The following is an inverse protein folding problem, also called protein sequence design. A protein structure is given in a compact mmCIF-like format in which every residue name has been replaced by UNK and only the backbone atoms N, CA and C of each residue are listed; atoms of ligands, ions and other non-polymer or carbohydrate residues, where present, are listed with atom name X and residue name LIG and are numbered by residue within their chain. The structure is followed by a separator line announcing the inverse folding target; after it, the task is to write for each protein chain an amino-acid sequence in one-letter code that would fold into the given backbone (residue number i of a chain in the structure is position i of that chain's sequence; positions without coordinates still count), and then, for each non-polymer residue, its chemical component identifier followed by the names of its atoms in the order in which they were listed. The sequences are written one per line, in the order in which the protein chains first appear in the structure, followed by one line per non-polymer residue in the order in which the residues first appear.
data_IF_029699324846
#
_entry.id   IF_029699324846
#
_cell.length_a   1.000
_cell.length_b   1.000
_cell.length_c   1.000
_cell.angle_alpha   90.00
_cell.angle_beta   90.00
_cell.angle_gamma   90.00
#
_symmetry.space_group_name_H-M   'P 1'
#
loop_
_entity.id
_entity.type
_entity.pdbx_description
1 polymer ?
#
# COMPACT_ATOMS: atom_id res chain seq x y z
N UNK A 1 41.39 -53.06 -18.34
CA UNK A 1 39.69 -52.96 -18.21
C UNK A 1 39.09 -52.33 -16.88
N UNK A 2 40.37 -52.96 -15.55
CA UNK A 2 40.17 -51.91 -14.34
C UNK A 2 39.47 -50.50 -14.37
N UNK A 3 40.49 -49.83 -15.09
CA UNK A 3 40.63 -48.83 -15.44
C UNK A 3 39.62 -47.95 -15.90
N UNK A 4 38.54 -48.44 -16.66
CA UNK A 4 37.24 -48.03 -17.16
C UNK A 4 36.21 -47.76 -16.01
N UNK A 5 36.53 -49.03 -15.13
CA UNK A 5 35.17 -49.06 -14.37
C UNK A 5 35.51 -48.14 -12.94
N UNK A 6 37.04 -47.86 -12.78
CA UNK A 6 37.02 -46.82 -11.46
C UNK A 6 37.11 -45.35 -12.54
N UNK A 7 36.99 -45.33 -13.61
CA UNK A 7 36.27 -43.95 -13.97
C UNK A 7 35.36 -43.74 -14.44
N UNK A 8 34.64 -44.58 -14.58
CA UNK A 8 33.16 -44.25 -14.28
C UNK A 8 32.67 -44.34 -13.06
N UNK A 9 32.93 -44.93 -12.06
CA UNK A 9 32.83 -44.62 -10.42
C UNK A 9 33.25 -43.69 -9.93
N UNK A 10 34.33 -42.96 -10.47
CA UNK A 10 34.19 -41.60 -10.07
C UNK A 10 33.76 -40.48 -10.78
N UNK A 11 33.37 -40.85 -12.01
CA UNK A 11 32.12 -39.97 -12.29
C UNK A 11 31.14 -39.64 -12.19
N UNK A 12 30.24 -41.08 -11.57
CA UNK A 12 29.08 -40.71 -10.98
C UNK A 12 29.46 -40.23 -9.60
N UNK A 13 30.42 -40.39 -8.88
CA UNK A 13 30.22 -39.59 -7.17
C UNK A 13 30.26 -38.05 -7.65
N UNK A 14 31.25 -37.57 -9.15
CA UNK A 14 31.29 -36.18 -9.40
C UNK A 14 29.66 -35.66 -9.90
N UNK A 15 29.31 -36.40 -10.99
CA UNK A 15 27.87 -35.96 -10.80
C UNK A 15 26.81 -35.56 -9.38
N UNK A 16 27.32 -36.78 -8.80
CA UNK A 16 26.24 -36.89 -7.15
C UNK A 16 26.63 -35.63 -6.89
N UNK A 17 27.73 -35.11 -6.63
CA UNK A 17 28.18 -33.75 -5.81
C UNK A 17 27.63 -32.60 -6.30
N UNK A 18 27.87 -32.58 -7.78
CA UNK A 18 27.11 -31.25 -8.88
C UNK A 18 25.46 -31.30 -8.63
N UNK A 19 25.04 -32.68 -8.89
CA UNK A 19 23.67 -32.77 -8.41
C UNK A 19 23.04 -32.35 -7.41
N UNK A 20 23.99 -32.29 -6.39
CA UNK A 20 23.54 -31.79 -5.21
C UNK A 20 23.38 -30.35 -4.52
N UNK A 21 24.67 -29.78 -5.31
CA UNK A 21 25.05 -28.67 -5.31
C UNK A 21 23.78 -27.93 -6.22
N UNK A 22 23.56 -28.24 -7.30
CA UNK A 22 22.22 -27.94 -8.26
C UNK A 22 20.76 -27.97 -7.07
N UNK A 23 20.36 -29.01 -6.73
CA UNK A 23 19.62 -28.71 -6.02
C UNK A 23 19.09 -27.68 -5.00
N UNK A 24 20.21 -27.77 -4.01
CA UNK A 24 20.36 -26.36 -3.42
C UNK A 24 20.30 -24.90 -3.67
N UNK A 25 20.84 -24.97 -5.19
CA UNK A 25 20.84 -23.65 -5.74
C UNK A 25 19.81 -23.00 -6.13
N UNK A 26 18.78 -24.19 -6.76
CA UNK A 26 17.52 -24.27 -6.86
C UNK A 26 16.62 -23.95 -6.04
N UNK A 27 16.45 -24.40 -5.08
CA UNK A 27 15.81 -24.14 -3.96
C UNK A 27 15.93 -22.68 -3.63
N UNK A 28 17.03 -22.32 -3.14
CA UNK A 28 18.00 -21.12 -2.87
C UNK A 28 17.25 -19.35 -3.57
N UNK A 29 17.15 -19.70 -5.02
CA UNK A 29 16.99 -19.08 -6.04
C UNK A 29 15.42 -18.89 -5.68
N UNK A 30 14.56 -19.71 -5.73
CA UNK A 30 12.73 -19.96 -5.31
C UNK A 30 12.77 -18.97 -4.34
N UNK A 31 13.28 -19.40 -2.93
CA UNK A 31 13.42 -18.35 -1.46
C UNK A 31 13.66 -17.02 -1.95
N UNK A 32 14.64 -16.86 -2.75
CA UNK A 32 14.77 -15.50 -3.39
C UNK A 32 14.16 -15.07 -3.99
N UNK A 33 13.60 -15.55 -4.84
CA UNK A 33 12.28 -14.67 -5.93
C UNK A 33 11.65 -14.22 -4.63
N UNK A 34 11.04 -15.15 -3.99
CA UNK A 34 10.06 -14.46 -3.01
C UNK A 34 9.82 -13.82 -1.85
N UNK A 35 11.36 -13.52 -1.35
CA UNK A 35 11.70 -12.13 -0.57
C UNK A 35 11.73 -11.25 -1.54
N UNK A 36 12.14 -10.80 -2.74
CA UNK A 36 12.15 -9.98 -3.98
C UNK A 36 10.92 -9.43 -3.96
N UNK A 37 9.68 -10.48 -4.32
CA UNK A 37 8.53 -10.40 -4.10
C UNK A 37 7.43 -9.51 -3.18
N UNK A 38 7.83 -10.27 -2.42
CA UNK A 38 7.63 -9.59 -0.78
C UNK A 38 8.01 -8.04 -0.61
N UNK A 39 9.27 -7.68 -0.80
CA UNK A 39 9.76 -6.27 -0.80
C UNK A 39 8.90 -5.74 -1.53
N UNK A 40 9.18 -6.01 -2.97
CA UNK A 40 8.75 -5.53 -3.84
C UNK A 40 7.06 -5.05 -4.00
N UNK A 41 6.37 -5.70 -3.05
CA UNK A 41 4.38 -5.40 -3.24
C UNK A 41 4.81 -4.42 -1.64
N UNK A 42 5.46 -4.64 -0.92
CA UNK A 42 5.81 -3.73 -0.15
C UNK A 42 6.25 -2.07 -0.42
N UNK A 43 6.87 -1.80 -1.29
CA UNK A 43 7.70 -0.63 -2.03
C UNK A 43 5.88 -0.36 -2.89
N UNK A 44 5.81 -1.15 -3.61
CA UNK A 44 4.52 -0.58 -4.57
C UNK A 44 3.25 0.22 -3.92
N UNK A 45 3.44 -0.85 -2.91
CA UNK A 45 1.86 -0.27 -1.83
C UNK A 45 1.95 0.56 -0.70
N UNK A 46 3.24 0.83 -0.58
CA UNK A 46 3.47 2.22 0.00
C UNK A 46 4.07 3.33 -0.94
N UNK A 47 4.38 3.56 -2.02
CA UNK A 47 3.98 4.38 -3.08
C UNK A 47 2.60 4.56 -3.76
N UNK A 48 1.89 3.66 -3.69
CA UNK A 48 0.47 4.37 -4.06
C UNK A 48 -0.13 4.53 -3.13
N UNK A 49 -0.31 4.14 -1.80
CA UNK A 49 -0.83 5.46 -1.19
C UNK A 49 -0.29 6.78 -0.98
N UNK A 50 0.80 6.04 -0.94
CA UNK A 50 1.93 7.85 -0.66
C UNK A 50 1.36 8.80 -1.80
N UNK A 51 1.49 7.83 -2.85
CA UNK A 51 1.08 9.11 -4.09
C UNK A 51 -0.21 9.97 -3.89
N UNK A 52 -1.42 8.96 -3.93
CA UNK A 52 -3.09 9.23 -3.60
C UNK A 52 -3.00 10.29 -2.14
N UNK A 53 -2.28 9.88 -1.08
CA UNK A 53 -2.43 10.62 0.14
C UNK A 53 -1.90 12.00 -0.22
N UNK A 54 -0.57 12.10 -1.14
CA UNK A 54 0.21 13.38 -1.14
C UNK A 54 -1.03 14.65 -1.97
N UNK A 55 -2.05 13.79 -2.57
CA UNK A 55 -3.42 14.61 -3.68
C UNK A 55 -4.30 15.00 -2.64
N UNK A 56 -3.88 14.42 -1.34
CA UNK A 56 -5.54 14.37 -0.23
C UNK A 56 -5.65 16.36 -0.09
N UNK A 57 -6.71 16.44 -0.07
CA UNK A 57 -7.30 18.22 0.11
C UNK A 57 -6.87 18.78 -0.97
N UNK A 58 -7.07 18.01 -2.39
CA UNK A 58 -6.68 18.92 -3.17
C UNK A 58 -7.83 19.51 -3.85
N UNK A 59 -8.27 20.96 -4.09
CA UNK A 59 -9.46 21.23 -4.98
C UNK A 59 -9.10 22.36 -6.24
N UNK A 60 -7.93 22.27 -6.77
CA UNK A 60 -7.92 22.39 -7.77
C UNK A 60 -7.50 24.05 -7.74
N UNK A 61 -7.58 25.16 -8.72
CA UNK A 61 -7.12 26.45 -8.65
C UNK A 61 -8.07 27.28 -9.57
N UNK A 62 -8.77 26.57 -10.07
CA UNK A 62 -10.59 26.80 -10.85
C UNK A 62 -11.63 26.26 -11.01
N UNK A 63 -11.78 25.57 -9.34
CA UNK A 63 -12.67 24.85 -9.08
C UNK A 63 -14.12 26.63 -8.68
N UNK A 64 -15.09 25.21 -9.34
CA UNK A 64 -16.36 26.58 -9.78
C UNK A 64 -16.91 26.76 -7.94
N UNK A 65 -16.66 25.73 -7.06
CA UNK A 65 -16.82 26.26 -5.71
C UNK A 65 -15.40 25.51 -4.83
N UNK A 66 -15.01 25.88 -3.87
CA UNK A 66 -14.02 25.54 -2.94
C UNK A 66 -14.65 24.56 -2.15
N UNK A 67 -13.85 22.93 -2.02
CA UNK A 67 -14.52 22.72 -0.93
C UNK A 67 -13.44 23.07 0.27
N UNK A 68 -13.96 22.75 1.28
CA UNK A 68 -13.10 23.22 3.12
C UNK A 68 -12.41 22.11 3.24
N UNK A 69 -11.92 21.94 3.85
CA UNK A 69 -10.94 21.07 5.02
C UNK A 69 -11.75 20.27 5.58
N UNK A 70 -11.70 18.82 5.16
CA UNK A 70 -12.32 18.13 6.27
C UNK A 70 -12.10 18.04 7.84
N UNK A 71 -12.61 18.61 8.76
CA UNK A 71 -12.43 18.77 10.58
C UNK A 71 -12.80 17.61 11.29
N UNK A 72 -13.95 16.85 10.59
CA UNK A 72 -14.86 16.07 11.62
C UNK A 72 -15.88 16.44 12.38
N UNK A 73 -16.06 17.71 12.45
CA UNK A 73 -17.02 18.68 12.94
C UNK A 73 -18.44 18.66 12.56
N UNK A 74 -18.08 18.24 10.69
CA UNK A 74 -19.20 18.80 9.58
C UNK A 74 -20.53 17.86 10.32
N UNK A 75 -21.43 18.67 11.00
CA UNK A 75 -22.91 18.42 11.24
C UNK A 75 -23.48 18.87 10.40
N UNK A 76 -23.03 18.45 8.82
CA UNK A 76 -24.28 17.98 7.79
C UNK A 76 -23.82 16.51 7.03
N UNK A 77 -24.07 15.95 7.59
CA UNK A 77 -24.33 14.16 6.64
C UNK A 77 -24.00 14.09 5.20
N UNK A 78 -24.05 15.69 4.47
CA UNK A 78 -23.59 15.94 3.12
C UNK A 78 -22.90 16.95 2.73
N UNK A 79 -21.83 17.76 3.70
CA UNK A 79 -21.84 18.47 3.10
C UNK A 79 -20.11 18.29 2.57
N UNK A 80 -20.10 18.20 1.39
CA UNK A 80 -18.54 18.03 0.67
C UNK A 80 -17.22 18.89 1.15
N UNK A 81 -16.15 18.17 1.67
CA UNK A 81 -15.09 18.39 2.05
C UNK A 81 -13.69 17.52 1.43
N UNK A 82 -12.74 18.07 1.42
CA UNK A 82 -11.53 17.49 1.04
C UNK A 82 -10.58 17.45 2.05
N UNK A 83 -9.58 16.44 1.69
CA UNK A 83 -8.41 16.01 2.33
C UNK A 83 -9.25 14.54 3.49
N UNK A 84 -8.39 14.18 4.84
CA UNK A 84 -8.55 12.98 5.60
C UNK A 84 -10.14 13.08 5.84
N UNK A 85 -10.98 11.79 5.27
CA UNK A 85 -12.34 11.66 5.67
C UNK A 85 -12.77 11.34 6.88
N UNK A 86 -11.45 9.97 6.71
CA UNK A 86 -11.50 9.15 7.78
C UNK A 86 -9.97 8.69 8.60
N UNK A 87 -9.67 8.69 9.57
CA UNK A 87 -8.61 8.37 9.96
C UNK A 87 -8.59 7.34 11.22
N UNK A 88 -8.95 5.61 10.44
CA UNK A 88 -8.90 4.44 11.77
C UNK A 88 -6.89 3.93 11.81
N UNK A 89 -6.81 3.38 12.39
CA UNK A 89 -6.02 2.41 12.83
C UNK A 89 -5.32 1.63 11.37
N UNK A 90 -6.12 1.10 11.21
CA UNK A 90 -6.46 -0.37 9.94
C UNK A 90 -6.89 0.43 8.79
N UNK A 91 -7.36 1.49 7.99
CA UNK A 91 -7.91 1.97 7.04
C UNK A 91 -7.77 3.57 7.28
N UNK A 92 -7.80 3.92 5.90
CA UNK A 92 -7.83 5.55 5.80
C UNK A 92 -8.48 5.75 4.68
N UNK A 93 -9.70 6.88 4.75
CA UNK A 93 -10.37 7.66 3.27
C UNK A 93 -9.39 8.96 3.57
N UNK A 94 -9.64 9.57 2.06
CA UNK A 94 -9.27 10.88 2.02
C UNK A 94 -9.81 11.22 0.53
N UNK A 95 -10.49 12.68 0.60
CA UNK A 95 -10.70 13.11 -0.71
C UNK A 95 -10.01 13.96 -1.28
N UNK A 96 -10.18 14.50 -2.39
CA UNK A 96 -9.91 15.40 -3.44
C UNK A 96 -10.98 15.76 -4.14
N UNK A 97 -10.69 16.79 -4.73
CA UNK A 97 -11.86 17.88 -6.24
C UNK A 97 -10.85 18.12 -6.87
N UNK A 98 -10.66 17.04 -8.05
CA UNK A 98 -9.74 16.71 -9.32
C UNK A 98 -10.60 16.86 -10.52
N UNK A 99 -11.70 16.53 -10.63
CA UNK A 99 -12.18 16.78 -12.25
C UNK A 99 -13.85 17.19 -12.39
N UNK A 100 -14.35 17.21 -13.21
CA UNK A 100 -16.04 17.28 -13.22
C UNK A 100 -16.66 15.76 -13.29
N UNK A 101 -17.81 15.88 -13.29
CA UNK A 101 -18.71 14.71 -13.05
C UNK A 101 -18.39 14.10 -14.81
N UNK A 102 -17.86 14.84 -15.71
CA UNK A 102 -17.57 14.24 -17.01
C UNK A 102 -16.18 13.45 -17.26
N UNK A 103 -15.58 14.16 -16.11
CA UNK A 103 -13.57 13.25 -16.22
C UNK A 103 -12.80 14.20 -17.64
N UNK A 104 -13.64 15.49 -17.47
CA UNK A 104 -12.40 15.89 -18.82
C UNK A 104 -12.34 17.71 -18.11
N UNK A 105 -13.26 18.17 -17.07
CA UNK A 105 -12.93 19.30 -16.76
C UNK A 105 -12.47 19.21 -15.23
N UNK A 106 -12.11 20.69 -14.88
CA UNK A 106 -11.61 20.93 -14.00
C UNK A 106 -12.26 21.10 -12.65
N UNK A 107 -11.68 20.69 -11.37
CA UNK A 107 -13.05 20.30 -10.03
C UNK A 107 -14.31 21.72 -10.39
N UNK A 108 -15.92 20.36 -9.69
CA UNK A 108 -16.88 20.86 -9.54
C UNK A 108 -17.64 21.58 -8.50
N UNK A 109 -16.48 20.57 -7.17
CA UNK A 109 -16.92 21.02 -6.15
C UNK A 109 -18.03 20.07 -5.40
N UNK A 110 -17.25 18.96 -5.71
CA UNK A 110 -18.04 17.94 -5.00
C UNK A 110 -17.05 16.57 -4.91
N UNK A 111 -16.96 15.56 -4.57
CA UNK A 111 -15.78 14.76 -4.31
C UNK A 111 -16.43 13.01 -4.89
N UNK A 112 -17.70 13.03 -6.06
CA UNK A 112 -18.51 11.56 -6.29
C UNK A 112 -17.60 11.41 -7.35
N UNK A 113 -17.03 11.44 -8.46
CA UNK A 113 -16.32 11.57 -9.15
C UNK A 113 -15.16 10.44 -9.22
N UNK A 114 -14.22 9.74 -10.29
CA UNK A 114 -13.33 8.37 -10.18
C UNK A 114 -12.32 9.79 -9.35
N UNK A 115 -11.32 8.38 -8.78
CA UNK A 115 -10.20 9.15 -7.88
C UNK A 115 -10.46 10.20 -6.99
N UNK A 116 -11.67 10.70 -6.48
CA UNK A 116 -12.13 11.81 -5.73
C UNK A 116 -12.01 11.09 -4.07
N UNK A 117 -12.74 10.18 -4.19
CA UNK A 117 -12.80 9.57 -2.71
C UNK A 117 -12.25 8.11 -2.53
N UNK A 118 -10.71 8.71 -2.27
CA UNK A 118 -9.93 6.94 -2.03
C UNK A 118 -10.06 6.26 -0.58
N UNK A 119 -10.30 5.43 -0.64
CA UNK A 119 -10.20 4.40 0.95
C UNK A 119 -9.37 3.47 0.40
N UNK A 120 -8.39 3.19 1.52
CA UNK A 120 -7.10 2.28 1.86
C UNK A 120 -7.75 1.26 2.75
N UNK A 121 -7.35 0.31 2.31
CA UNK A 121 -7.64 -1.48 3.81
C UNK A 121 -7.05 -2.80 3.08
N UNK A 122 -6.72 -2.88 4.46
CA UNK A 122 -6.26 -5.14 3.64
C UNK A 122 -7.64 -5.70 3.50
N UNK A 123 -7.96 -6.52 3.13
CA UNK A 123 -8.92 -7.47 3.04
C UNK A 123 -8.30 -8.72 2.19
N UNK A 124 -9.39 -9.79 2.31
CA UNK A 124 -9.11 -11.10 1.43
C UNK A 124 -9.92 -10.82 -0.16
N UNK A 125 -8.73 -11.07 -0.68
CA UNK A 125 -9.44 -11.56 -2.02
C UNK A 125 -8.65 -12.64 -2.98
N UNK A 126 -9.40 -13.45 -3.11
CA UNK A 126 -9.16 -14.92 -3.34
C UNK A 126 -8.31 -15.56 -2.69
N UNK A 127 -8.99 -15.06 -1.41
CA UNK A 127 -8.22 -16.22 -0.20
C UNK A 127 -6.72 -15.95 -0.36
N UNK A 128 -6.45 -14.38 -0.68
CA UNK A 128 -5.30 -13.83 -0.64
C UNK A 128 -4.88 -12.77 0.12
N UNK A 129 -4.30 -12.28 0.91
CA UNK A 129 -4.42 -10.85 1.99
C UNK A 129 -4.03 -9.79 0.83
N UNK A 130 -4.84 -8.78 0.26
CA UNK A 130 -4.50 -7.77 -0.53
C UNK A 130 -5.06 -5.81 0.04
N UNK A 131 -3.89 -5.26 -0.37
CA UNK A 131 -4.24 -3.85 -0.17
C UNK A 131 -5.45 -3.62 -0.99
N UNK A 132 -6.58 -3.31 -0.92
CA UNK A 132 -7.70 -2.89 -1.30
C UNK A 132 -7.83 -1.07 -1.88
N UNK A 133 -7.85 -1.10 -2.99
CA UNK A 133 -8.30 0.69 -3.36
C UNK A 133 -9.79 0.40 -3.38
N UNK A 134 -10.29 1.39 -2.90
CA UNK A 134 -11.76 1.25 -3.15
C UNK A 134 -11.90 3.35 -3.71
N UNK A 135 -12.70 3.70 -4.75
CA UNK A 135 -12.63 5.30 -5.23
C UNK A 135 -14.22 5.27 -4.98
N UNK A 136 -14.96 6.53 -4.98
CA UNK A 136 -16.06 7.24 -5.30
C UNK A 136 -17.04 6.34 -6.15
N UNK A 137 -16.58 6.26 -7.40
CA UNK A 137 -17.30 5.42 -8.40
C UNK A 137 -17.17 3.81 -8.11
N UNK A 138 -16.32 3.14 -7.31
CA UNK A 138 -16.27 1.50 -7.56
C UNK A 138 -17.18 1.40 -5.92
N UNK A 139 -18.15 0.59 -6.05
CA UNK A 139 -18.67 0.37 -5.02
C UNK A 139 -17.68 -1.00 -4.50
N UNK A 140 -16.99 -1.79 -4.95
CA UNK A 140 -16.21 -2.32 -4.69
C UNK A 140 -14.83 -2.15 -4.26
N UNK A 141 -13.81 -3.12 -3.52
CA UNK A 141 -12.66 -2.88 -3.36
C UNK A 141 -11.78 -3.20 -4.46
N UNK A 142 -11.10 -2.85 -4.91
CA UNK A 142 -10.03 -3.43 -6.24
C UNK A 142 -9.00 -3.72 -5.23
N UNK A 143 -8.18 -4.94 -5.46
CA UNK A 143 -7.02 -5.55 -5.07
C UNK A 143 -5.62 -5.01 -5.91
N UNK A 144 -5.17 -4.07 -5.63
CA UNK A 144 -4.17 -3.16 -6.01
C UNK A 144 -2.35 -4.04 -5.51
N UNK A 145 -2.28 -4.52 -4.74
CA UNK A 145 -1.31 -5.24 -4.57
C UNK A 145 -1.72 -6.51 -3.46
N UNK A 146 -0.91 -7.61 -3.95
CA UNK A 146 -1.21 -8.92 -3.44
C UNK A 146 -0.06 -9.16 -1.85
N UNK A 147 -0.53 -10.02 -1.05
CA UNK A 147 0.18 -10.87 0.00
C UNK A 147 1.03 -9.26 0.89
N UNK A 148 0.14 -8.44 1.02
CA UNK A 148 -0.07 -7.36 2.44
C UNK A 148 -1.00 -8.04 3.68
N UNK A 149 -0.30 -8.44 4.38
CA UNK A 149 -0.73 -8.98 5.69
C UNK A 149 -1.77 -8.42 6.71
N UNK A 150 -0.54 -6.48 7.08
CA UNK A 150 -1.27 -5.86 7.62
C UNK A 150 -1.03 -4.41 6.83
N UNK A 151 -1.73 -3.44 7.45
CA UNK A 151 -1.54 -2.47 6.86
C UNK A 151 -2.05 -1.22 8.53
N UNK A 152 -1.26 -0.30 8.59
CA UNK A 152 -1.14 0.50 10.13
C UNK A 152 -1.02 1.66 9.77
N UNK A 153 -1.74 3.09 10.25
CA UNK A 153 -1.82 4.29 10.02
C UNK A 153 -1.78 4.83 11.37
N UNK A 154 -0.75 5.77 11.34
CA UNK A 154 -0.51 6.91 12.92
C UNK A 154 -0.73 8.14 12.16
N UNK A 155 -1.31 9.06 12.76
CA UNK A 155 -1.74 10.47 12.66
C UNK A 155 -1.34 10.99 13.69
N UNK A 156 -0.90 12.31 12.53
CA UNK A 156 0.33 13.19 13.57
C UNK A 156 0.24 14.44 13.32
N UNK A 157 0.38 15.83 14.62
CA UNK A 157 0.06 17.17 14.40
C UNK A 157 1.30 17.73 13.35
N UNK A 158 1.53 18.89 13.18
CA UNK A 158 1.95 19.38 12.29
C UNK A 158 3.82 19.47 13.15
N UNK A 159 3.88 19.40 14.54
CA UNK A 159 4.74 19.75 15.26
C UNK A 159 4.49 18.16 16.51
N UNK A 160 5.59 17.81 16.82
CA UNK A 160 5.34 16.97 18.13
C UNK A 160 5.22 15.32 17.50
N UNK A 161 5.39 14.46 18.18
CA UNK A 161 5.03 13.11 17.85
C UNK A 161 3.65 12.03 18.98
N UNK A 162 2.86 12.81 19.32
CA UNK A 162 1.57 12.37 20.15
C UNK A 162 0.45 12.12 18.85
N UNK A 163 -0.04 10.94 18.93
CA UNK A 163 -0.86 10.74 17.56
C UNK A 163 -2.39 11.24 17.93
N UNK A 164 -3.16 11.96 17.17
CA UNK A 164 -4.16 11.98 17.01
C UNK A 164 -5.45 11.82 15.83
N UNK A 165 -6.74 11.89 16.25
CA UNK A 165 -7.50 11.13 15.44
C UNK A 165 -8.45 12.28 15.15
N UNK A 166 -7.84 13.86 15.45
CA UNK A 166 -9.11 14.70 15.07
C UNK A 166 -8.18 14.89 13.66
N UNK A 167 -8.89 15.17 13.11
CA UNK A 167 -8.98 15.48 11.22
C UNK A 167 -8.26 16.90 11.09
N UNK A 168 -8.88 17.94 12.09
CA UNK A 168 -8.54 19.18 11.99
C UNK A 168 -6.88 19.59 12.19
N UNK A 169 -6.25 18.52 13.09
CA UNK A 169 -5.19 18.64 13.90
C UNK A 169 -4.09 17.69 12.77
N UNK A 170 -4.47 16.85 11.82
CA UNK A 170 -3.35 15.81 11.12
C UNK A 170 -3.01 16.69 9.89
N UNK A 171 -1.68 16.46 10.30
CA UNK A 171 -0.61 17.43 8.88
C UNK A 171 0.91 16.01 8.37
N UNK A 172 0.39 14.86 9.41
CA UNK A 172 1.42 13.97 8.74
C UNK A 172 0.87 11.93 9.18
N UNK A 173 1.13 11.44 8.58
CA UNK A 173 0.60 10.43 8.30
C UNK A 173 2.07 9.17 7.78
N UNK A 174 1.81 8.71 9.30
CA UNK A 174 3.09 7.66 9.69
C UNK A 174 2.00 6.71 8.97
N UNK A 175 2.31 5.36 8.08
CA UNK A 175 1.98 4.58 6.97
C UNK A 175 3.17 3.22 7.74
N UNK A 176 2.65 2.09 7.99
CA UNK A 176 3.09 0.78 8.33
C UNK A 176 2.39 -0.07 7.52
N UNK A 177 3.42 -0.47 6.61
CA UNK A 177 2.74 -1.95 5.84
C UNK A 177 3.98 -3.05 6.00
N UNK A 178 2.89 -3.94 6.57
CA UNK A 178 3.71 -6.13 6.53
C UNK A 178 3.35 -6.45 5.41
N UNK A 179 3.88 -6.77 4.57
CA UNK A 179 4.11 -7.93 3.63
C UNK A 179 4.24 -9.33 3.82
N UNK A 180 3.52 -10.05 2.83
CA UNK A 180 4.21 -11.91 3.26
C UNK A 180 4.64 -12.29 2.04
N UNK A 181 5.89 -13.61 1.85
CA UNK A 181 5.82 -14.47 1.07
C UNK A 181 4.55 -14.87 0.40
N UNK A 182 4.21 -15.18 -0.73
CA UNK A 182 3.22 -15.88 -1.61
C UNK A 182 3.13 -17.26 -0.87
N UNK A 183 4.19 -18.10 -0.26
CA UNK A 183 4.03 -19.62 0.11
C UNK A 183 5.38 -19.28 1.12
N UNK A 184 4.93 -20.73 2.30
CA UNK A 184 5.30 -20.55 3.11
C UNK A 184 6.67 -21.50 2.85
N UNK A 185 7.63 -20.81 3.55
CA UNK A 185 9.33 -21.54 3.79
C UNK A 185 9.12 -22.73 3.89
N UNK A 186 9.59 -23.42 3.18
CA UNK A 186 10.19 -25.35 3.11
C UNK A 186 10.83 -24.98 4.22
N UNK A 187 11.79 -24.50 4.77
CA UNK A 187 12.59 -24.84 6.40
C UNK A 187 12.08 -24.26 7.20
N UNK A 188 10.79 -23.60 7.19
CA UNK A 188 10.61 -23.36 8.33
C UNK A 188 8.83 -23.23 8.74
N UNK A 189 8.39 -23.94 7.35
CA UNK A 189 6.32 -24.41 7.34
C UNK A 189 6.06 -22.62 7.63
N UNK A 190 6.25 -21.86 7.39
CA UNK A 190 5.72 -20.27 8.08
C UNK A 190 6.38 -19.59 6.68
N UNK A 191 5.33 -18.39 6.91
CA UNK A 191 5.44 -17.49 6.00
C UNK A 191 6.04 -16.61 6.47
N UNK A 192 7.07 -15.60 5.45
CA UNK A 192 8.50 -14.59 5.90
C UNK A 192 7.51 -13.92 5.84
N UNK A 193 7.70 -12.57 6.20
CA UNK A 193 7.54 -11.20 6.59
C UNK A 193 8.55 -10.27 6.21
N UNK A 194 7.80 -8.76 6.10
CA UNK A 194 8.50 -7.75 5.59
C UNK A 194 7.66 -6.18 5.95
N UNK A 195 8.35 -5.83 7.05
CA UNK A 195 7.61 -4.71 7.22
C UNK A 195 8.08 -2.99 6.72
N UNK A 196 7.64 -1.99 6.15
CA UNK A 196 7.93 -0.95 5.64
C UNK A 196 7.16 -0.27 6.06
N UNK A 197 8.15 1.00 6.90
CA UNK A 197 7.21 1.95 7.28
C UNK A 197 7.72 3.57 6.06
N UNK A 198 6.95 4.02 6.42
CA UNK A 198 7.29 5.58 5.85
C UNK A 198 5.73 6.43 6.43
N UNK A 199 6.68 7.73 6.57
CA UNK A 199 5.62 9.30 7.06
C UNK A 199 5.65 10.12 6.27
N UNK A 200 4.43 10.23 5.37
CA UNK A 200 4.08 11.34 4.46
C UNK A 200 3.49 12.18 4.83
N UNK A 201 3.70 14.00 4.34
CA UNK A 201 3.17 15.01 4.31
C UNK A 201 2.35 15.51 3.92
N UNK A 202 1.12 15.50 3.67
CA UNK A 202 -0.08 16.13 2.47
C UNK A 202 -0.10 17.11 2.29
N UNK A 203 0.48 17.60 1.26
CA UNK A 203 0.93 18.89 0.63
C UNK A 203 0.18 19.99 0.97
N UNK A 204 -1.48 19.45 0.84
CA UNK A 204 -2.95 20.45 0.38
C UNK A 204 -3.28 20.62 2.33
N UNK A 205 -2.88 19.57 2.97
CA UNK A 205 -3.35 19.45 4.66
C UNK A 205 -2.55 21.00 5.23
N UNK A 206 -1.23 21.33 4.57
CA UNK A 206 -0.83 22.18 5.46
C UNK A 206 -0.85 23.83 4.80
N UNK A 207 -1.94 24.07 4.26
CA UNK A 207 -2.04 25.34 3.79
C UNK A 207 -3.65 26.43 4.33
N UNK A 208 -3.90 25.04 5.00
CA UNK A 208 -5.35 25.59 5.79
C UNK A 208 -5.47 27.22 6.65
N UNK A 209 -4.31 28.24 6.37
CA UNK A 209 -3.96 29.12 7.75
C UNK A 209 -3.59 30.60 6.96
N UNK A 210 -4.96 30.69 6.32
CA UNK A 210 -4.84 31.65 5.54
C UNK A 210 -6.47 32.25 5.75
#
# INVERSE_FOLDING_TARGET
MIELLIAMAVGLVLLAAVYSVFLVQNKELRNQEQITEMQQNARMAMEMISRDLMMAGFGGYNATTILPRCTGTTTATNAPCVGITAANANSISFAMDVTDNAGTGGPDGDRDDANENITYDVYTSGGVPALGRKSSTSASRMPVVENVSALSFTYLPATGTTATTDLSLIRRVQISITTRTANVDPGTGNYRYFTLTSTVTPRNLMLSGF
#
